data_IF_686152207493
#
_entry.id   IF_686152207493
#
_cell.length_a   1.000
_cell.length_b   1.000
_cell.length_c   1.000
_cell.angle_alpha   90.00
_cell.angle_beta   90.00
_cell.angle_gamma   90.00
#
_symmetry.space_group_name_H-M   'P 1'
#
loop_
_entity.id
_entity.type
_entity.pdbx_description
1 polymer ?
#
# COMPACT_ATOMS: atom_id res chain seq x y z
N UNK A 1 24.34 -18.28 -12.76
CA UNK A 1 25.15 -17.91 -13.97
C UNK A 1 26.50 -17.50 -13.67
N UNK A 2 27.25 -18.39 -14.51
CA UNK A 2 28.96 -18.23 -14.47
C UNK A 2 29.16 -17.81 -16.21
N UNK A 3 30.74 -16.85 -15.59
CA UNK A 3 31.43 -16.52 -16.58
C UNK A 3 32.82 -16.21 -16.18
N UNK A 4 34.02 -15.76 -16.88
CA UNK A 4 35.38 -15.77 -16.02
C UNK A 4 35.67 -14.02 -16.61
N UNK A 5 36.55 -13.57 -15.77
CA UNK A 5 36.14 -12.05 -15.46
C UNK A 5 37.66 -11.98 -16.15
N UNK A 6 37.21 -10.69 -17.38
CA UNK A 6 38.53 -10.23 -18.30
C UNK A 6 39.63 -9.64 -17.84
N UNK A 7 39.61 -8.97 -16.68
CA UNK A 7 40.69 -8.89 -16.09
C UNK A 7 41.74 -9.76 -15.79
N UNK A 8 43.05 -9.48 -16.10
CA UNK A 8 44.28 -9.84 -15.73
C UNK A 8 44.32 -10.28 -13.81
N UNK A 9 44.37 -11.47 -14.15
CA UNK A 9 45.04 -11.81 -12.23
C UNK A 9 43.42 -11.85 -11.92
N UNK A 10 42.47 -12.29 -12.14
CA UNK A 10 41.08 -11.54 -11.51
C UNK A 10 40.55 -13.55 -11.35
N UNK A 11 40.40 -14.18 -10.73
CA UNK A 11 39.85 -15.18 -10.79
C UNK A 11 38.17 -15.67 -10.43
N UNK A 12 37.75 -14.44 -10.85
CA UNK A 12 36.19 -14.22 -10.75
C UNK A 12 35.39 -14.75 -11.80
N UNK A 13 34.40 -15.57 -11.41
CA UNK A 13 33.64 -16.35 -12.10
C UNK A 13 32.00 -16.16 -11.96
N UNK A 14 31.77 -15.38 -11.38
CA UNK A 14 30.82 -14.94 -11.11
C UNK A 14 30.40 -13.75 -11.38
N UNK A 15 29.01 -14.02 -12.00
CA UNK A 15 28.75 -12.06 -12.78
C UNK A 15 27.58 -11.71 -11.89
N UNK A 16 27.66 -10.38 -11.22
CA UNK A 16 26.57 -9.55 -11.03
C UNK A 16 25.74 -8.56 -11.64
N UNK A 17 24.85 -8.64 -11.83
CA UNK A 17 23.50 -7.92 -12.39
C UNK A 17 22.75 -6.48 -11.36
N UNK A 18 23.22 -5.46 -11.88
CA UNK A 18 22.37 -4.43 -11.53
C UNK A 18 21.71 -3.52 -12.05
N UNK A 19 20.85 -2.87 -11.96
CA UNK A 19 20.10 -1.73 -13.06
C UNK A 19 20.19 -0.13 -12.94
N UNK A 20 20.52 0.48 -13.50
CA UNK A 20 21.01 1.98 -13.49
C UNK A 20 19.27 2.98 -14.03
N UNK A 21 18.95 3.77 -13.88
CA UNK A 21 17.97 4.61 -14.56
C UNK A 21 18.07 5.01 -15.85
N UNK A 22 17.55 4.50 -17.16
CA UNK A 22 17.67 5.30 -18.56
C UNK A 22 17.32 6.32 -19.10
N UNK A 23 16.91 7.15 -18.15
CA UNK A 23 16.01 8.59 -18.29
C UNK A 23 17.04 9.57 -18.36
N UNK A 24 18.13 9.62 -17.09
CA UNK A 24 18.99 10.50 -16.87
C UNK A 24 20.41 9.78 -17.20
N UNK A 25 21.60 10.61 -17.13
CA UNK A 25 22.96 10.48 -16.65
C UNK A 25 23.05 9.73 -15.31
N UNK A 26 23.59 8.72 -14.75
CA UNK A 26 23.92 8.03 -13.80
C UNK A 26 25.54 7.81 -13.40
N UNK A 27 26.38 7.80 -12.51
CA UNK A 27 27.01 7.56 -12.09
C UNK A 27 27.37 5.84 -11.77
N UNK A 28 28.80 5.55 -11.54
CA UNK A 28 29.06 3.97 -11.34
C UNK A 28 28.19 3.77 -9.75
N UNK A 29 27.70 4.27 -8.77
CA UNK A 29 27.09 3.87 -7.53
C UNK A 29 25.77 4.32 -7.22
N UNK A 30 24.87 4.71 -8.10
CA UNK A 30 23.51 4.72 -9.13
C UNK A 30 22.91 3.66 -9.52
N UNK A 31 22.30 2.84 -8.52
CA UNK A 31 22.03 1.74 -8.17
C UNK A 31 20.54 2.26 -8.61
N UNK A 32 19.41 0.99 -9.62
CA UNK A 32 17.64 1.08 -9.46
C UNK A 32 17.51 -0.53 -9.15
N UNK A 33 16.13 -0.44 -8.33
CA UNK A 33 15.58 -1.55 -8.26
C UNK A 33 15.13 -1.83 -9.55
N UNK A 34 15.17 -3.19 -9.81
CA UNK A 34 14.02 -3.68 -11.09
C UNK A 34 12.83 -4.22 -10.71
N UNK A 35 11.59 -3.17 -11.43
CA UNK A 35 10.65 -3.63 -11.18
C UNK A 35 10.26 -4.51 -12.37
N UNK A 36 10.59 -5.92 -11.58
CA UNK A 36 10.49 -7.27 -12.35
C UNK A 36 8.86 -7.45 -12.95
N UNK A 37 8.06 -6.91 -12.38
CA UNK A 37 6.63 -7.59 -12.74
C UNK A 37 5.89 -6.46 -13.57
N UNK A 38 6.73 -5.01 -13.92
CA UNK A 38 6.03 -4.51 -14.90
C UNK A 38 6.95 -4.66 -16.39
N UNK A 39 6.10 -4.85 -17.07
CA UNK A 39 6.50 -5.36 -18.58
C UNK A 39 6.09 -3.96 -19.53
N UNK A 40 6.16 -4.17 -20.76
CA UNK A 40 6.15 -3.78 -22.30
C UNK A 40 4.74 -4.52 -22.73
N UNK A 41 3.73 -4.06 -22.87
CA UNK A 41 2.48 -5.10 -23.44
C UNK A 41 2.16 -5.13 -24.96
N UNK A 42 3.57 -5.68 -25.29
CA UNK A 42 3.92 -5.75 -26.79
C UNK A 42 2.35 -6.85 -27.48
N UNK A 43 1.82 -7.18 -26.69
CA UNK A 43 0.85 -7.94 -26.88
C UNK A 43 -0.44 -8.06 -26.91
N UNK A 44 -0.64 -6.32 -26.39
CA UNK A 44 -2.05 -5.90 -26.52
C UNK A 44 -2.71 -6.45 -25.62
N UNK A 45 -2.49 -7.12 -24.77
CA UNK A 45 -3.22 -7.70 -23.57
C UNK A 45 -4.01 -6.95 -22.71
N UNK A 46 -5.37 -6.88 -22.50
CA UNK A 46 -6.68 -6.14 -21.93
C UNK A 46 -5.83 -5.80 -20.56
N UNK A 47 -6.45 -4.91 -19.92
CA UNK A 47 -6.23 -4.75 -18.22
C UNK A 47 -7.47 -5.62 -17.83
N UNK A 48 -7.22 -6.23 -16.86
CA UNK A 48 -8.68 -7.51 -15.98
C UNK A 48 -9.29 -6.82 -15.12
N UNK A 49 -8.98 -5.46 -15.14
CA UNK A 49 -10.27 -4.32 -14.31
C UNK A 49 -10.78 -3.64 -15.41
N UNK A 50 -10.29 -2.75 -16.00
CA UNK A 50 -11.06 -1.83 -16.93
C UNK A 50 -10.85 -1.98 -18.71
N UNK A 51 -10.44 -3.50 -18.56
CA UNK A 51 -10.55 -3.80 -20.49
C UNK A 51 -9.61 -3.32 -21.79
N UNK A 52 -9.12 -1.86 -21.08
CA UNK A 52 -8.06 -0.99 -22.13
C UNK A 52 -7.00 -1.84 -22.13
N UNK A 53 -6.74 -1.46 -23.31
CA UNK A 53 -5.09 -1.65 -24.01
C UNK A 53 -4.20 -0.55 -23.30
N UNK A 54 -3.24 -1.03 -22.66
CA UNK A 54 -2.13 0.16 -22.21
C UNK A 54 -0.60 -0.80 -22.01
N UNK A 55 -0.08 0.38 -21.63
CA UNK A 55 1.45 0.52 -21.98
C UNK A 55 2.39 0.99 -20.77
N UNK A 56 3.05 0.62 -20.13
CA UNK A 56 3.61 -0.68 -19.99
C UNK A 56 2.37 -1.39 -18.99
N UNK A 57 2.39 -2.64 -18.63
CA UNK A 57 1.44 -3.07 -18.19
C UNK A 57 2.11 -3.85 -16.46
N UNK A 58 1.70 -4.07 -15.45
CA UNK A 58 2.17 -5.38 -14.67
C UNK A 58 1.96 -6.42 -14.77
N UNK A 59 2.03 -7.61 -14.28
CA UNK A 59 1.69 -9.01 -14.84
C UNK A 59 2.00 -9.71 -13.61
N UNK A 60 0.75 -10.19 -12.81
CA UNK A 60 1.25 -10.92 -11.31
C UNK A 60 1.85 -12.38 -11.42
N UNK A 61 2.41 -12.62 -10.33
CA UNK A 61 2.94 -14.31 -10.61
C UNK A 61 2.55 -15.28 -10.03
N UNK A 62 0.98 -14.79 -10.11
CA UNK A 62 -0.14 -16.19 -10.21
C UNK A 62 -0.33 -17.08 -11.61
N UNK A 63 -0.75 -18.60 -11.22
CA UNK A 63 -0.84 -19.49 -12.25
C UNK A 63 -0.98 -18.64 -13.55
N UNK A 64 -2.48 -17.94 -13.94
CA UNK A 64 -3.13 -17.48 -14.86
C UNK A 64 -2.59 -16.41 -15.35
N UNK A 65 -1.26 -15.95 -14.77
CA UNK A 65 -0.70 -14.13 -15.08
C UNK A 65 -1.10 -13.65 -15.30
N UNK A 66 -1.88 -13.01 -14.33
CA UNK A 66 -2.63 -11.95 -14.72
C UNK A 66 -2.61 -10.78 -15.11
N UNK A 67 -2.79 -9.80 -16.26
CA UNK A 67 -2.55 -8.43 -16.48
C UNK A 67 -3.17 -7.21 -15.94
N UNK A 68 -2.57 -6.22 -15.54
CA UNK A 68 -3.46 -5.16 -14.93
C UNK A 68 -2.58 -3.73 -15.31
N UNK A 69 -3.23 -3.03 -15.84
CA UNK A 69 -2.33 -1.39 -15.82
C UNK A 69 -2.06 -1.12 -15.07
N UNK A 70 -1.30 -0.06 -14.88
CA UNK A 70 -0.22 0.87 -13.96
C UNK A 70 -1.12 1.46 -12.81
N UNK A 71 -2.51 2.11 -13.59
CA UNK A 71 -3.91 3.20 -13.32
C UNK A 71 -4.47 2.41 -12.48
N UNK A 72 -4.71 1.30 -13.11
CA UNK A 72 -5.65 0.30 -11.90
C UNK A 72 -4.91 -0.36 -11.16
N UNK A 73 -3.92 -0.91 -11.25
CA UNK A 73 -2.96 -1.14 -9.99
C UNK A 73 -2.66 0.05 -9.10
N UNK A 74 -2.46 0.94 -9.46
CA UNK A 74 -2.65 2.42 -8.62
C UNK A 74 -3.55 2.18 -7.23
N UNK A 75 -4.87 2.25 -8.00
CA UNK A 75 -6.06 2.28 -7.42
C UNK A 75 -6.02 0.92 -6.58
N UNK A 76 -5.91 -0.29 -7.43
CA UNK A 76 -5.87 -1.43 -6.45
C UNK A 76 -5.22 -0.98 -5.35
N UNK A 77 -4.09 -0.60 -5.35
CA UNK A 77 -3.64 -0.43 -4.07
C UNK A 77 -3.99 0.46 -2.83
N UNK A 78 -4.35 1.55 -3.11
CA UNK A 78 -5.10 2.43 -2.62
C UNK A 78 -5.90 2.27 -1.85
N UNK A 79 -6.70 1.52 -2.61
CA UNK A 79 -8.52 1.05 -2.13
C UNK A 79 -8.34 -0.24 -1.09
N UNK A 80 -6.97 -1.17 -0.97
CA UNK A 80 -6.50 -1.61 -0.29
C UNK A 80 -5.78 -1.46 1.02
N UNK A 81 -5.24 -0.06 0.70
CA UNK A 81 -4.44 0.30 1.80
C UNK A 81 -5.59 1.09 2.65
N UNK A 82 -6.82 1.91 2.06
CA UNK A 82 -7.75 2.36 3.03
C UNK A 82 -8.82 1.67 3.38
N UNK A 83 -8.35 0.56 3.15
CA UNK A 83 -9.68 -0.53 3.18
C UNK A 83 -9.15 -1.48 4.72
N UNK A 84 -7.77 -1.47 4.40
CA UNK A 84 -7.18 -2.35 5.60
C UNK A 84 -7.20 -3.35 5.31
N UNK A 85 -6.84 -3.88 3.57
CA UNK A 85 -6.71 -5.14 2.94
C UNK A 85 -5.70 -5.61 2.62
N UNK A 86 -4.30 -5.15 3.01
CA UNK A 86 -3.09 -5.60 2.69
C UNK A 86 -3.10 -7.11 3.04
N UNK A 87 -2.29 -7.73 3.02
CA UNK A 87 -1.97 -9.00 3.42
C UNK A 87 -0.59 -9.51 4.10
N UNK A 88 -0.65 -9.59 5.26
CA UNK A 88 0.64 -9.92 5.57
C UNK A 88 0.69 -11.49 5.25
N UNK A 89 2.16 -11.22 5.40
CA UNK A 89 3.56 -12.32 4.65
C UNK A 89 4.87 -12.42 6.16
N UNK A 90 4.35 -13.61 6.86
CA UNK A 90 5.92 -13.05 8.03
C UNK A 90 7.13 -13.27 7.40
N UNK A 91 7.49 -13.20 6.24
CA UNK A 91 8.90 -13.19 5.30
C UNK A 91 9.12 -11.40 4.64
N UNK A 92 7.61 -11.84 4.01
CA UNK A 92 7.79 -10.48 2.51
C UNK A 92 7.31 -9.19 4.11
N UNK A 93 6.27 -9.61 4.97
CA UNK A 93 5.83 -8.26 5.37
C UNK A 93 4.23 -7.95 4.38
N UNK A 94 3.56 -6.72 4.68
CA UNK A 94 2.65 -6.35 4.16
C UNK A 94 2.44 -6.02 2.41
N UNK A 95 1.69 -7.08 1.99
CA UNK A 95 1.69 -7.00 0.01
C UNK A 95 -0.23 -7.29 -0.25
N UNK A 96 0.16 -7.37 -1.37
CA UNK A 96 -1.33 -7.62 -2.44
C UNK A 96 -1.09 -9.03 -2.83
N UNK A 97 -1.86 -9.56 -2.94
CA UNK A 97 -2.52 -10.62 -3.82
C UNK A 97 -3.04 -10.44 -5.45
N UNK A 98 -2.58 -10.81 -6.46
CA UNK A 98 -3.57 -10.99 -7.87
C UNK A 98 -4.54 -10.09 -7.76
N UNK A 99 -5.34 -9.18 -8.04
CA UNK A 99 -6.77 -8.50 -8.07
C UNK A 99 -7.55 -9.52 -8.39
N UNK A 100 -7.76 -10.61 -8.94
CA UNK A 100 -8.52 -11.50 -8.63
C UNK A 100 -8.39 -12.64 -8.01
N UNK A 101 -7.80 -12.69 -6.60
CA UNK A 101 -7.60 -13.06 -5.16
C UNK A 101 -6.63 -14.88 -5.48
N UNK A 102 -6.39 -14.68 -6.54
CA UNK A 102 -5.55 -16.32 -6.94
C UNK A 102 -4.52 -16.51 -5.72
N UNK A 103 -4.26 -17.66 -5.15
CA UNK A 103 -3.81 -17.92 -4.34
C UNK A 103 -2.00 -17.76 -4.47
N UNK A 104 -1.31 -17.89 -3.86
CA UNK A 104 0.13 -17.78 -3.87
C UNK A 104 0.84 -16.43 -5.05
N UNK A 105 0.46 -15.98 -4.66
CA UNK A 105 0.21 -14.48 -6.00
C UNK A 105 0.98 -12.86 -5.24
N UNK A 106 1.05 -13.60 -3.86
CA UNK A 106 1.84 -11.92 -3.20
C UNK A 106 2.79 -11.46 -3.92
N UNK A 107 3.16 -9.94 -4.14
CA UNK A 107 4.03 -9.15 -4.88
C UNK A 107 5.12 -9.56 -3.65
N UNK A 108 6.45 -9.98 -4.24
CA UNK A 108 7.42 -10.21 -3.48
C UNK A 108 8.51 -8.99 -3.50
N UNK A 109 8.66 -8.24 -4.22
CA UNK A 109 9.54 -7.35 -4.62
C UNK A 109 8.56 -5.98 -3.72
N UNK A 110 8.96 -5.26 -3.00
CA UNK A 110 7.67 -4.71 -1.77
C UNK A 110 8.13 -3.00 -2.80
N UNK A 111 9.46 -2.96 -3.44
CA UNK A 111 9.70 -1.69 -3.88
C UNK A 111 8.04 -1.08 -5.80
N UNK A 112 7.88 -2.24 -6.40
CA UNK A 112 6.33 -1.81 -7.12
C UNK A 112 5.55 -1.05 -6.29
N UNK A 113 5.22 -0.93 -5.01
CA UNK A 113 4.72 0.01 -4.29
C UNK A 113 4.99 1.17 -4.03
N UNK A 114 6.46 1.55 -5.06
CA UNK A 114 6.76 2.98 -5.30
C UNK A 114 5.78 3.58 -6.34
N UNK A 115 5.32 2.89 -7.32
CA UNK A 115 4.53 3.40 -8.22
C UNK A 115 3.03 4.19 -7.32
N UNK A 116 2.99 4.16 -5.87
CA UNK A 116 1.64 4.73 -5.66
C UNK A 116 1.93 6.39 -5.30
N UNK A 117 3.10 7.07 -5.70
CA UNK A 117 3.78 8.24 -4.93
C UNK A 117 4.19 8.38 -3.80
N UNK A 118 5.16 9.33 -3.31
CA UNK A 118 6.02 8.97 -2.46
C UNK A 118 4.67 9.12 -1.05
N UNK A 119 3.27 10.05 -1.11
CA UNK A 119 2.03 10.16 0.17
C UNK A 119 1.81 8.75 0.18
N UNK A 120 0.99 8.28 -0.82
CA UNK A 120 0.56 6.65 -0.14
C UNK A 120 1.36 5.67 -0.10
N UNK A 121 2.91 5.79 -0.57
CA UNK A 121 3.96 4.68 -0.16
C UNK A 121 4.78 5.17 1.35
N UNK A 122 4.76 6.29 1.75
CA UNK A 122 4.77 5.95 3.00
C UNK A 122 3.54 5.98 3.94
N UNK A 123 2.29 6.00 3.40
CA UNK A 123 1.32 5.22 4.12
C UNK A 123 1.49 3.98 4.00
N UNK A 124 1.97 3.18 3.15
CA UNK A 124 2.29 1.63 2.96
C UNK A 124 3.17 1.44 3.83
N UNK A 125 4.29 2.12 4.17
CA UNK A 125 5.33 1.73 5.33
C UNK A 125 4.89 2.04 6.80
N UNK A 126 4.27 2.66 6.89
CA UNK A 126 3.22 2.73 8.27
C UNK A 126 2.36 1.85 8.38
N UNK A 127 1.44 1.48 7.27
CA UNK A 127 0.72 0.50 7.30
C UNK A 127 0.92 -0.69 8.77
N UNK A 128 2.99 -1.57 8.00
CA UNK A 128 2.97 -2.31 9.29
C UNK A 128 2.92 -2.40 10.77
N UNK A 129 3.52 -0.95 10.80
CA UNK A 129 3.52 -0.53 12.35
C UNK A 129 1.97 -0.20 12.96
N UNK A 130 1.23 -0.26 12.28
CA UNK A 130 -0.29 0.48 12.66
C UNK A 130 -1.04 -1.01 12.63
N UNK A 131 -1.45 -1.77 11.82
CA UNK A 131 -1.87 -3.00 12.18
C UNK A 131 -1.53 -3.75 13.21
N UNK A 132 0.09 -4.02 12.97
CA UNK A 132 1.03 -4.36 15.03
C UNK A 132 -0.22 -4.03 15.93
N UNK A 133 -0.53 -2.54 16.09
CA UNK A 133 -0.99 -1.62 17.21
C UNK A 133 -2.29 -2.23 17.29
N UNK A 134 -2.96 -2.14 16.37
CA UNK A 134 -4.44 -2.42 15.83
C UNK A 134 -4.27 -4.72 16.54
N UNK A 135 -3.78 -5.22 15.79
CA UNK A 135 -3.43 -6.63 16.52
C UNK A 135 -3.40 -6.89 17.40
N UNK A 136 -2.84 -5.95 18.73
CA UNK A 136 -2.71 -5.81 20.47
C UNK A 136 -3.99 -5.01 20.80
N UNK A 137 -4.93 -5.06 19.98
CA UNK A 137 -6.01 -4.32 20.42
C UNK A 137 -5.87 -2.75 20.59
N UNK A 138 -4.70 -1.85 20.20
CA UNK A 138 -4.58 -0.52 20.03
C UNK A 138 -5.95 -0.02 18.92
N UNK A 139 -5.43 1.26 18.74
CA UNK A 139 -5.90 2.20 18.14
C UNK A 139 -5.23 3.45 17.48
N UNK A 140 -5.62 3.26 16.83
CA UNK A 140 -4.56 5.01 16.01
C UNK A 140 -5.60 6.17 15.84
N UNK A 141 -4.32 7.42 16.56
CA UNK A 141 -4.96 8.85 16.44
C UNK A 141 -5.77 8.42 14.97
N UNK A 142 -7.16 9.46 14.84
CA UNK A 142 -7.74 10.01 13.99
C UNK A 142 -7.66 11.08 13.20
N UNK A 143 -6.98 12.19 14.37
CA UNK A 143 -6.01 13.41 13.68
C UNK A 143 -5.43 13.09 12.46
N UNK A 144 -6.13 14.18 10.78
CA UNK A 144 -4.91 13.97 10.31
C UNK A 144 -3.76 14.59 9.74
N UNK A 145 -2.52 13.52 9.39
CA UNK A 145 -1.57 14.28 9.96
C UNK A 145 -0.77 13.71 11.45
N UNK A 146 -1.68 13.05 11.66
CA UNK A 146 -1.09 11.81 13.05
C UNK A 146 -0.60 10.61 13.03
N UNK A 147 -2.01 10.14 13.36
CA UNK A 147 -2.06 8.35 13.18
C UNK A 147 -1.21 7.64 13.80
N UNK A 148 -0.58 8.58 15.01
CA UNK A 148 -0.10 7.66 15.62
C UNK A 148 -0.82 6.54 16.62
N UNK A 149 0.03 5.35 17.09
CA UNK A 149 -0.74 4.08 17.54
C UNK A 149 -0.57 4.10 18.60
N UNK A 150 -1.82 3.65 18.96
CA UNK A 150 -1.77 3.63 20.85
C UNK A 150 -2.55 2.80 21.57
N UNK A 151 -1.89 2.39 23.00
CA UNK A 151 -2.21 0.77 23.60
C UNK A 151 -3.00 1.51 25.03
N UNK A 152 -3.87 1.99 24.57
CA UNK A 152 -4.91 2.43 25.77
C UNK A 152 -5.56 0.93 26.88
N UNK A 153 -5.54 1.16 27.99
CA UNK A 153 -6.12 0.26 28.84
C UNK A 153 -7.89 -0.38 28.06
N UNK A 154 -7.53 -1.52 28.08
CA UNK A 154 -8.86 -2.51 27.68
C UNK A 154 -10.24 -1.92 28.25
N UNK A 155 -11.09 -1.56 27.48
CA UNK A 155 -12.71 -1.12 28.20
C UNK A 155 -12.57 0.63 28.44
N UNK A 156 -11.91 1.74 28.04
CA UNK A 156 -11.19 2.67 28.23
C UNK A 156 -11.87 3.73 26.76
N UNK A 157 -12.91 4.39 27.14
CA UNK A 157 -13.65 5.17 25.75
C UNK A 157 -13.20 6.10 25.62
N UNK A 158 -12.17 6.96 26.76
CA UNK A 158 -11.32 7.93 26.35
C UNK A 158 -10.06 7.67 26.05
N UNK A 159 -9.81 8.43 24.90
CA UNK A 159 -8.07 8.31 24.42
C UNK A 159 -7.53 9.13 24.35
N UNK A 160 -6.19 9.66 24.86
CA UNK A 160 -4.97 10.79 24.50
C UNK A 160 -4.31 10.04 23.43
N UNK A 161 -4.35 11.09 22.45
CA UNK A 161 -2.98 10.31 21.50
C UNK A 161 -1.78 11.99 22.50
N UNK A 162 -1.46 11.25 23.41
CA UNK A 162 -0.05 11.68 24.73
C UNK A 162 1.13 12.34 23.45
N UNK A 163 1.11 13.49 23.71
CA UNK A 163 2.46 14.16 23.01
C UNK A 163 3.52 14.27 24.17
N UNK A 164 3.83 13.04 25.06
CA UNK A 164 5.24 12.97 25.30
C UNK A 164 6.38 12.15 24.50
N UNK A 165 6.95 12.59 24.64
CA UNK A 165 8.64 12.52 23.57
C UNK A 165 7.92 13.09 22.40
N UNK A 166 6.96 13.80 21.85
CA UNK A 166 7.01 14.85 20.30
C UNK A 166 6.57 13.78 19.10
N UNK A 167 5.30 12.52 19.78
CA UNK A 167 5.16 11.75 19.01
C UNK A 167 3.30 11.72 18.61
N UNK A 168 2.97 11.93 19.82
CA UNK A 168 1.12 12.20 19.36
C UNK A 168 1.06 13.89 19.39
N UNK A 169 -0.15 14.35 19.08
CA UNK A 169 -0.30 15.71 18.80
C UNK A 169 -1.72 16.37 19.79
N UNK A 170 -1.68 15.46 20.97
CA UNK A 170 -2.47 15.55 21.78
C UNK A 170 -4.21 16.10 21.79
N UNK A 171 -4.63 15.60 21.04
CA UNK A 171 -6.21 15.01 20.59
C UNK A 171 -6.56 14.13 21.38
N UNK A 172 -7.80 14.59 22.19
CA UNK A 172 -8.60 13.21 22.95
C UNK A 172 -10.11 12.98 22.38
N UNK A 173 -9.82 11.52 22.21
CA UNK A 173 -10.90 11.01 21.41
C UNK A 173 -11.60 9.87 21.83
N UNK A 174 -12.69 9.81 21.33
CA UNK A 174 -13.49 8.69 21.55
C UNK A 174 -12.87 7.12 20.43
N UNK A 175 -12.61 5.92 21.77
CA UNK A 175 -12.50 4.93 20.96
C UNK A 175 -13.26 4.31 19.96
N UNK A 176 -14.50 4.56 20.24
CA UNK A 176 -15.39 3.48 19.44
C UNK A 176 -15.69 4.71 18.28
N UNK A 177 -15.94 5.94 18.21
CA UNK A 177 -16.66 6.73 17.31
C UNK A 177 -15.38 7.47 16.42
N UNK A 178 -14.44 7.32 17.02
CA UNK A 178 -12.88 7.87 16.51
C UNK A 178 -13.41 9.78 16.50
N UNK A 179 -14.49 9.92 16.62
CA UNK A 179 -14.69 11.50 16.95
C UNK A 179 -14.32 12.38 18.71
N UNK A 180 -14.16 13.83 18.65
CA UNK A 180 -13.56 14.14 19.57
C UNK A 180 -14.29 13.88 21.26
N UNK A 181 -13.64 13.12 22.03
CA UNK A 181 -14.21 12.77 23.12
C UNK A 181 -15.73 13.40 23.37
N UNK A 182 -16.69 12.49 23.93
CA UNK A 182 -17.38 13.15 24.54
C UNK A 182 -18.13 12.23 25.77
N UNK A 183 -18.73 12.56 26.71
CA UNK A 183 -19.49 11.14 27.43
C UNK A 183 -21.16 11.21 27.07
N UNK A 184 -21.34 9.91 27.32
CA UNK A 184 -22.68 9.08 26.51
C UNK A 184 -22.50 8.47 25.63
N UNK A 185 -23.19 7.49 24.67
CA UNK A 185 -23.04 6.75 23.66
C UNK A 185 -22.71 7.19 22.34
N UNK A 186 -22.42 7.02 21.98
CA UNK A 186 -21.87 7.43 20.43
C UNK A 186 -23.25 7.89 19.33
N UNK A 187 -23.03 8.76 18.81
CA UNK A 187 -24.20 8.97 17.87
C UNK A 187 -24.31 7.99 16.11
N UNK A 188 -25.02 7.21 16.15
CA UNK A 188 -24.99 6.31 15.28
C UNK A 188 -25.01 7.61 13.78
N UNK A 189 -24.72 8.33 12.92
CA UNK A 189 -23.84 8.83 12.00
C UNK A 189 -23.92 7.80 11.08
N UNK A 190 -24.56 6.33 10.34
CA UNK A 190 -24.44 6.67 9.09
C UNK A 190 -25.07 7.06 8.43
N UNK A 191 -24.23 8.34 7.79
CA UNK A 191 -24.95 8.68 6.74
C UNK A 191 -23.93 8.66 5.67
N UNK A 192 -24.01 7.00 4.81
CA UNK A 192 -23.51 7.13 3.01
C UNK A 192 -24.66 7.30 2.97
N UNK A 193 -24.50 8.08 0.99
CA UNK A 193 -25.24 8.38 0.38
C UNK A 193 -26.16 9.69 0.29
N UNK A 194 -25.84 10.83 -0.16
CA UNK A 194 -26.61 11.91 -1.10
C UNK A 194 -27.59 10.86 -2.22
N UNK A 195 -28.58 10.79 -1.63
CA UNK A 195 -29.64 10.57 -2.81
C UNK A 195 -30.77 11.71 -2.73
N UNK A 196 -30.34 13.03 -3.47
CA UNK A 196 -31.77 13.82 -3.33
C UNK A 196 -32.96 13.05 -4.27
N UNK A 197 -33.91 12.48 -3.20
CA UNK A 197 -35.32 12.33 -4.41
C UNK A 197 -35.94 13.72 -4.54
N UNK A 198 -35.74 13.71 -5.55
CA UNK A 198 -37.00 14.58 -5.94
C UNK A 198 -38.01 14.03 -6.67
N UNK A 199 -39.32 14.74 -5.89
CA UNK A 199 -40.62 14.27 -6.14
C UNK A 199 -41.30 14.87 -7.08
N UNK A 200 -42.12 14.13 -8.64
CA UNK A 200 -42.73 14.78 -8.58
C UNK A 200 -43.98 15.59 -8.14
N UNK A 201 -44.23 16.61 -8.40
CA UNK A 201 -45.45 17.69 -8.62
C UNK A 201 -45.73 17.96 -9.91
N UNK A 202 -47.13 17.05 -10.62
CA UNK A 202 -48.29 17.42 -11.45
C UNK A 202 -49.15 18.56 -11.11
N UNK A 203 -49.05 19.55 -11.82
CA UNK A 203 -50.01 20.53 -11.93
C UNK A 203 -49.89 21.62 -12.76
#
# INVERSE_FOLDING_TARGET
>A
MSGECQSPDCPGTRAEFFFKCGAHPTSDKDTSVALNLITNNSRSIPCIACTDVRNPVLVFQCNHRHVICLDCFHLYCVTRLNDRQFVHDAQLGYSLPCVAGCPNSLIKELHHFRILGEEQYNRYQQYGAEECVLQMGGVLCPRPGCGAGLLPEQGQKKVTCEGGNGLGCGFVFCRDCKEAYHEGECDSMFEASGATSQEDVCT
#
